data_IF_671432056696
#
_entry.id   IF_671432056696
#
_cell.length_a   1.000
_cell.length_b   1.000
_cell.length_c   1.000
_cell.angle_alpha   90.00
_cell.angle_beta   90.00
_cell.angle_gamma   90.00
#
_symmetry.space_group_name_H-M   'P 1'
#
loop_
_entity.id
_entity.type
_entity.pdbx_description
1 polymer ?
#
# COMPACT_ATOMS: atom_id res chain seq x y z
N UNK A 1 34.46 -28.63 22.63
CA UNK A 1 33.49 -29.79 23.03
C UNK A 1 32.29 -29.64 21.50
N UNK A 2 32.88 -29.80 20.02
CA UNK A 2 32.39 -29.89 18.80
C UNK A 2 33.02 -30.96 18.06
N UNK A 3 32.45 -32.24 18.07
CA UNK A 3 33.31 -33.21 17.43
C UNK A 3 32.77 -34.57 17.90
N UNK A 4 31.16 -34.51 17.82
CA UNK A 4 30.62 -35.88 17.64
C UNK A 4 29.16 -35.68 17.85
N UNK A 5 28.68 -35.46 15.77
CA UNK A 5 27.66 -35.68 15.14
C UNK A 5 28.00 -35.92 13.56
N UNK A 6 28.26 -36.71 13.87
CA UNK A 6 28.67 -37.35 12.04
C UNK A 6 29.27 -38.70 12.41
N UNK A 7 27.92 -39.49 12.25
CA UNK A 7 28.48 -40.86 11.61
C UNK A 7 26.70 -41.91 12.04
N UNK A 8 26.16 -41.28 11.18
CA UNK A 8 24.84 -42.82 11.76
C UNK A 8 24.31 -42.44 10.43
N UNK A 9 24.60 -42.48 9.03
CA UNK A 9 23.79 -42.30 8.06
C UNK A 9 24.72 -43.33 6.85
N UNK A 10 24.43 -44.79 6.97
CA UNK A 10 24.75 -45.62 6.31
C UNK A 10 23.68 -46.66 5.99
N UNK A 11 23.25 -47.15 4.62
CA UNK A 11 22.64 -47.90 4.34
C UNK A 11 21.25 -47.93 4.29
N UNK A 12 20.49 -47.62 2.87
CA UNK A 12 19.84 -48.81 2.40
C UNK A 12 19.54 -48.37 0.97
N UNK A 13 19.65 -48.53 -0.07
CA UNK A 13 18.94 -48.61 -1.22
C UNK A 13 18.09 -48.73 -1.35
N UNK A 14 17.05 -48.27 -1.87
CA UNK A 14 15.73 -48.10 -2.16
C UNK A 14 15.80 -47.80 -4.03
N UNK A 15 15.93 -48.28 -4.66
CA UNK A 15 15.56 -48.17 -6.33
C UNK A 15 14.64 -47.07 -6.52
N UNK A 16 14.96 -46.22 -7.48
CA UNK A 16 14.07 -45.59 -8.37
C UNK A 16 13.24 -44.52 -7.72
N UNK A 17 13.86 -43.18 -7.62
CA UNK A 17 13.56 -41.93 -7.66
C UNK A 17 15.03 -40.92 -8.01
N UNK A 18 15.47 -40.87 -9.01
CA UNK A 18 16.15 -39.36 -9.66
C UNK A 18 15.06 -38.31 -9.09
N UNK A 19 15.78 -37.34 -7.99
CA UNK A 19 15.46 -35.75 -7.75
C UNK A 19 15.17 -35.18 -9.20
N UNK A 20 13.86 -34.86 -9.63
CA UNK A 20 13.42 -34.40 -10.77
C UNK A 20 14.22 -32.98 -10.64
N UNK A 21 15.01 -32.54 -9.37
CA UNK A 21 16.18 -31.57 -9.73
C UNK A 21 17.33 -31.36 -10.48
N UNK A 22 17.88 -32.54 -11.01
CA UNK A 22 19.01 -32.50 -11.85
C UNK A 22 18.88 -32.47 -13.69
N UNK A 23 17.01 -32.37 -13.85
CA UNK A 23 16.42 -32.42 -15.08
C UNK A 23 16.56 -30.59 -15.59
N UNK A 24 16.58 -30.40 -14.40
CA UNK A 24 15.85 -28.96 -15.23
C UNK A 24 17.66 -27.75 -15.16
N UNK A 25 18.68 -28.80 -14.78
CA UNK A 25 20.01 -27.93 -15.38
C UNK A 25 20.60 -28.40 -17.31
N UNK A 26 19.72 -28.94 -17.69
CA UNK A 26 20.10 -29.47 -19.03
C UNK A 26 19.61 -28.33 -20.19
N UNK A 27 18.26 -27.76 -19.72
CA UNK A 27 17.80 -26.92 -20.92
C UNK A 27 18.10 -25.38 -20.73
N UNK A 28 19.17 -25.38 -21.56
CA UNK A 28 19.59 -24.12 -22.02
C UNK A 28 18.52 -22.71 -22.08
N UNK A 29 18.17 -22.05 -21.00
CA UNK A 29 17.58 -20.57 -21.33
C UNK A 29 16.01 -21.25 -20.62
N UNK A 30 15.79 -21.04 -19.53
CA UNK A 30 14.31 -20.24 -18.86
C UNK A 30 13.73 -19.54 -19.31
N UNK A 31 12.97 -19.39 -20.40
CA UNK A 31 12.25 -17.75 -20.33
C UNK A 31 12.53 -16.92 -19.00
N UNK A 32 13.18 -16.19 -19.08
CA UNK A 32 12.83 -14.88 -18.14
C UNK A 32 11.39 -15.81 -17.41
N UNK A 33 11.32 -16.27 -15.96
CA UNK A 33 10.21 -16.08 -15.45
C UNK A 33 9.35 -14.30 -15.79
N UNK A 34 8.22 -14.79 -16.47
CA UNK A 34 7.67 -13.91 -16.74
C UNK A 34 6.97 -12.89 -15.47
N UNK A 35 7.36 -12.22 -14.99
CA UNK A 35 6.88 -11.33 -14.05
C UNK A 35 5.68 -11.66 -13.57
N UNK A 36 5.16 -12.09 -12.57
CA UNK A 36 3.57 -12.33 -12.08
C UNK A 36 2.88 -10.82 -12.61
N UNK A 37 1.62 -11.11 -13.50
CA UNK A 37 1.18 -9.92 -13.98
C UNK A 37 0.50 -8.78 -12.49
N UNK A 38 1.29 -7.95 -12.66
CA UNK A 38 0.54 -6.97 -11.59
C UNK A 38 -0.33 -6.25 -12.11
N UNK A 39 -1.27 -5.82 -10.51
CA UNK A 39 -2.49 -4.97 -10.46
C UNK A 39 -2.39 -3.78 -9.78
N UNK A 40 -3.14 -3.07 -10.03
CA UNK A 40 -3.86 -1.77 -9.29
C UNK A 40 -5.13 -1.42 -8.96
N UNK A 41 -5.44 -0.75 -7.52
CA UNK A 41 -7.17 -0.80 -7.54
C UNK A 41 -7.22 0.64 -7.67
N UNK A 42 -8.12 1.05 -8.13
CA UNK A 42 -8.41 2.84 -8.31
C UNK A 42 -9.56 3.21 -7.58
N UNK A 43 -9.51 3.40 -5.98
CA UNK A 43 -10.60 3.10 -5.49
C UNK A 43 -11.47 4.70 -5.43
N UNK A 44 -10.70 5.84 -6.09
CA UNK A 44 -11.52 7.02 -6.04
C UNK A 44 -12.63 7.12 -6.58
N UNK A 45 -13.62 8.12 -6.11
CA UNK A 45 -15.06 8.33 -6.88
C UNK A 45 -15.09 9.12 -7.95
N UNK A 46 -14.21 10.30 -7.62
CA UNK A 46 -14.14 11.33 -8.69
C UNK A 46 -13.54 10.58 -9.80
N UNK A 47 -14.93 11.18 -11.16
CA UNK A 47 -14.66 10.42 -12.13
C UNK A 47 -14.55 11.61 -13.14
N UNK A 48 -13.24 12.22 -13.50
CA UNK A 48 -13.17 13.60 -14.16
C UNK A 48 -11.53 13.27 -15.79
N UNK A 49 -11.45 14.48 -15.93
CA UNK A 49 -10.12 14.38 -16.94
C UNK A 49 -8.79 13.82 -16.12
N UNK A 50 -8.65 14.41 -14.77
CA UNK A 50 -7.47 14.30 -14.03
C UNK A 50 -7.51 12.33 -13.73
N UNK A 51 -8.64 11.81 -13.19
CA UNK A 51 -8.58 10.37 -13.01
C UNK A 51 -8.65 9.53 -14.98
N UNK A 52 -9.29 9.91 -15.55
CA UNK A 52 -8.78 9.23 -17.17
C UNK A 52 -7.36 9.84 -17.09
N UNK A 53 -6.51 10.48 -17.17
CA UNK A 53 -5.65 10.90 -17.20
C UNK A 53 -4.17 9.83 -16.13
N UNK A 54 -4.30 9.83 -15.16
CA UNK A 54 -4.01 8.53 -14.49
C UNK A 54 -4.05 7.17 -14.66
N UNK A 55 -5.30 6.64 -15.35
CA UNK A 55 -5.60 5.49 -15.66
C UNK A 55 -5.12 5.09 -16.46
N UNK A 56 -5.24 6.18 -17.64
CA UNK A 56 -4.65 6.10 -18.81
C UNK A 56 -3.03 5.48 -19.02
N UNK A 57 -1.84 6.26 -17.90
CA UNK A 57 -1.03 6.40 -17.67
C UNK A 57 -0.61 4.85 -17.07
N UNK A 58 -1.65 3.98 -16.61
CA UNK A 58 -1.46 2.40 -15.78
C UNK A 58 -1.98 2.01 -16.65
N UNK A 59 -2.14 1.57 -18.42
CA UNK A 59 -3.05 0.81 -19.17
C UNK A 59 -2.29 -0.32 -19.31
N UNK A 60 -0.74 -0.28 -18.86
CA UNK A 60 -0.17 -1.60 -19.14
C UNK A 60 0.02 -2.44 -17.48
N UNK A 61 -1.12 -2.07 -16.39
CA UNK A 61 -1.58 -2.98 -15.70
C UNK A 61 -2.98 -3.12 -15.49
N UNK A 62 -3.20 -4.36 -14.91
CA UNK A 62 -4.35 -4.63 -14.61
C UNK A 62 -5.35 -3.63 -13.67
N UNK A 63 -6.12 -2.80 -14.32
CA UNK A 63 -6.99 -2.15 -12.94
C UNK A 63 -8.01 -2.44 -12.52
N UNK A 64 -8.25 -2.59 -11.60
CA UNK A 64 -9.16 -2.71 -10.74
C UNK A 64 -10.01 -1.45 -10.15
N UNK A 65 -11.26 -1.26 -10.93
CA UNK A 65 -11.17 -0.04 -10.61
C UNK A 65 -12.75 0.14 -9.32
N UNK A 66 -13.33 1.00 -8.49
CA UNK A 66 -14.53 0.45 -7.97
C UNK A 66 -15.52 1.38 -8.64
N UNK A 67 -16.45 0.32 -8.77
CA UNK A 67 -17.60 0.61 -10.05
C UNK A 67 -18.98 1.09 -8.79
N UNK A 68 -18.94 0.42 -7.66
CA UNK A 68 -20.26 0.46 -6.92
C UNK A 68 -19.81 0.37 -5.51
N UNK A 69 -21.04 0.28 -4.52
CA UNK A 69 -20.85 0.57 -3.18
C UNK A 69 -22.35 0.13 -2.74
N UNK A 70 -22.34 -0.77 -2.05
CA UNK A 70 -23.86 -1.00 -1.21
C UNK A 70 -23.73 -1.34 -0.24
N UNK A 71 -24.54 -0.71 0.59
CA UNK A 71 -24.48 -0.63 2.28
C UNK A 71 -26.23 -0.57 2.55
N UNK A 72 -26.19 -1.60 3.53
CA UNK A 72 -27.56 -1.76 3.96
C UNK A 72 -28.54 -0.57 4.19
N UNK A 73 -27.78 0.72 4.50
CA UNK A 73 -28.60 1.62 5.53
C UNK A 73 -27.93 3.20 4.53
N UNK A 74 -27.46 2.56 3.50
CA UNK A 74 -27.24 3.97 2.99
C UNK A 74 -27.39 3.89 1.48
N UNK A 75 -27.83 4.36 0.43
CA UNK A 75 -28.41 4.41 -0.81
C UNK A 75 -27.12 3.72 -1.43
N UNK A 76 -27.15 3.25 -2.82
CA UNK A 76 -26.57 2.60 -3.53
C UNK A 76 -25.84 3.05 -4.41
N UNK A 77 -23.88 3.51 -4.55
CA UNK A 77 -23.50 4.42 -4.96
C UNK A 77 -22.77 3.59 -6.33
N UNK A 78 -23.07 3.94 -7.52
CA UNK A 78 -22.76 3.18 -8.83
C UNK A 78 -21.82 4.30 -9.54
N UNK A 79 -20.87 4.75 -9.84
CA UNK A 79 -19.65 5.25 -10.40
C UNK A 79 -19.19 4.71 -11.89
N UNK A 80 -19.47 5.86 -12.80
CA UNK A 80 -19.26 5.48 -14.59
C UNK A 80 -17.58 5.10 -14.28
N UNK A 81 -17.58 3.59 -15.31
CA UNK A 81 -16.38 3.02 -15.54
C UNK A 81 -15.52 4.24 -16.60
N UNK A 82 -14.59 4.35 -16.72
CA UNK A 82 -13.80 4.87 -17.62
C UNK A 82 -13.93 3.93 -18.82
N UNK A 83 -12.89 4.75 -20.06
CA UNK A 83 -12.60 4.07 -20.84
C UNK A 83 -11.71 3.49 -21.21
N UNK A 84 -11.28 2.31 -20.16
CA UNK A 84 -9.69 1.81 -19.91
C UNK A 84 -10.95 0.35 -19.94
N UNK A 85 -9.87 -0.85 -20.30
CA UNK A 85 -9.96 -1.94 -19.85
C UNK A 85 -9.70 -2.25 -18.35
N UNK A 86 -10.80 -2.42 -17.58
CA UNK A 86 -10.81 -2.52 -16.20
C UNK A 86 -11.69 -3.88 -15.28
N UNK A 87 -11.31 -4.30 -14.12
CA UNK A 87 -11.96 -5.07 -13.23
C UNK A 87 -12.61 -4.45 -12.58
N UNK A 88 -14.29 -4.00 -12.93
CA UNK A 88 -15.23 -3.44 -12.04
C UNK A 88 -15.17 -4.32 -10.50
N UNK A 89 -14.76 -3.24 -9.93
CA UNK A 89 -14.78 -3.83 -8.34
C UNK A 89 -16.39 -3.35 -7.31
N UNK A 90 -16.80 -4.28 -7.24
CA UNK A 90 -18.31 -3.70 -6.38
C UNK A 90 -18.02 -3.84 -4.34
N UNK A 91 -17.85 -2.67 -4.21
CA UNK A 91 -17.81 -2.94 -2.67
C UNK A 91 -19.45 -3.26 -1.52
N UNK A 92 -19.50 -4.26 -1.08
CA UNK A 92 -20.68 -4.75 -0.10
C UNK A 92 -20.64 -4.74 0.98
N UNK A 93 -21.73 -3.94 1.61
CA UNK A 93 -21.74 -4.59 3.18
C UNK A 93 -21.99 -6.35 3.23
N UNK A 94 -21.79 -6.85 4.41
CA UNK A 94 -22.09 -8.10 4.42
C UNK A 94 -23.40 -8.26 4.97
N UNK A 95 -24.26 -7.35 4.91
CA UNK A 95 -25.81 -7.40 5.28
C UNK A 95 -26.72 -7.58 4.42
N UNK A 96 -26.28 -6.84 3.19
CA UNK A 96 -26.90 -6.68 1.57
C UNK A 96 -27.42 -8.04 0.92
N UNK A 97 -26.80 -9.55 1.38
CA UNK A 97 -27.17 -10.21 0.11
C UNK A 97 -28.16 -11.26 1.12
N UNK A 98 -28.80 -10.79 2.40
CA UNK A 98 -29.97 -11.16 2.52
C UNK A 98 -31.36 -11.08 2.36
N UNK A 99 -30.52 -9.93 1.50
CA UNK A 99 -31.84 -9.19 0.48
C UNK A 99 -31.96 -9.74 -0.72
N UNK A 100 -33.34 -11.03 -0.98
CA UNK A 100 -33.20 -10.93 -2.27
C UNK A 100 -33.95 -9.76 -3.26
N UNK A 101 -34.27 -9.43 -3.33
CA UNK A 101 -34.67 -8.17 -4.15
C UNK A 101 -33.10 -7.50 -4.23
N UNK A 102 -32.25 -7.30 -3.16
CA UNK A 102 -31.05 -6.88 -3.44
C UNK A 102 -30.10 -7.51 -4.39
N UNK A 103 -29.64 -8.96 -4.27
CA UNK A 103 -29.22 -9.96 -5.18
C UNK A 103 -29.77 -9.91 -6.77
N UNK A 104 -31.40 -9.65 -6.94
CA UNK A 104 -31.51 -10.07 -8.11
C UNK A 104 -31.30 -8.64 -8.71
N UNK A 105 -31.50 -7.47 -8.08
CA UNK A 105 -30.96 -6.20 -8.53
C UNK A 105 -29.77 -5.85 -8.98
N UNK A 106 -28.82 -6.50 -8.53
CA UNK A 106 -27.32 -6.63 -8.29
C UNK A 106 -26.88 -7.75 -9.36
N UNK A 107 -27.35 -8.61 -9.70
CA UNK A 107 -27.32 -9.51 -10.56
C UNK A 107 -27.61 -9.06 -11.90
N UNK A 108 -28.65 -8.10 -12.13
CA UNK A 108 -29.12 -6.92 -13.18
C UNK A 108 -27.76 -6.17 -13.83
N UNK A 109 -27.45 -5.62 -12.35
CA UNK A 109 -26.11 -4.87 -12.98
C UNK A 109 -24.86 -5.21 -13.31
N UNK A 110 -23.89 -6.60 -12.93
CA UNK A 110 -23.90 -7.42 -13.36
C UNK A 110 -23.76 -7.65 -14.42
N UNK A 111 -24.82 -7.86 -14.92
CA UNK A 111 -25.16 -8.28 -16.50
C UNK A 111 -25.11 -7.37 -17.60
N UNK A 112 -25.34 -6.25 -16.92
CA UNK A 112 -24.71 -4.96 -17.46
C UNK A 112 -23.44 -4.47 -17.71
N UNK A 113 -22.30 -5.18 -16.97
CA UNK A 113 -21.53 -4.78 -17.03
C UNK A 113 -20.69 -5.69 -18.58
N UNK A 114 -19.78 -5.01 -19.44
CA UNK A 114 -18.84 -5.51 -20.30
C UNK A 114 -18.13 -6.34 -20.37
N UNK A 115 -17.59 -6.25 -19.00
CA UNK A 115 -16.12 -6.64 -18.21
C UNK A 115 -16.46 -8.10 -18.53
N UNK A 116 -15.59 -9.20 -18.42
CA UNK A 116 -15.84 -10.89 -18.61
C UNK A 116 -15.79 -11.07 -16.75
N UNK A 117 -14.58 -10.28 -16.43
CA UNK A 117 -14.50 -10.47 -14.69
C UNK A 117 -15.09 -9.34 -14.12
N UNK A 118 -15.39 -9.61 -12.89
CA UNK A 118 -15.73 -9.10 -11.56
C UNK A 118 -15.42 -9.16 -10.35
N UNK A 119 -15.03 -8.11 -10.00
CA UNK A 119 -13.79 -8.32 -8.06
C UNK A 119 -15.32 -7.95 -7.05
N UNK A 120 -15.54 -8.72 -6.02
CA UNK A 120 -16.38 -8.31 -4.82
C UNK A 120 -15.13 -7.88 -4.15
N UNK A 121 -15.55 -7.07 -2.75
CA UNK A 121 -14.73 -6.69 -2.01
C UNK A 121 -15.95 -6.59 -0.90
N UNK A 122 -15.59 -7.52 -0.09
CA UNK A 122 -16.62 -7.62 1.31
C UNK A 122 -15.90 -8.15 2.43
N UNK A 123 -15.58 -6.60 3.45
CA UNK A 123 -14.99 -7.30 4.67
C UNK A 123 -15.97 -8.25 5.79
N UNK A 124 -16.10 -9.54 5.09
CA UNK A 124 -17.29 -10.52 5.46
C UNK A 124 -16.64 -10.89 6.80
N UNK A 125 -16.85 -10.91 7.88
CA UNK A 125 -17.14 -11.68 9.47
C UNK A 125 -17.05 -13.11 9.22
N UNK A 126 -16.00 -13.36 10.10
CA UNK A 126 -15.69 -14.76 9.75
C UNK A 126 -16.72 -16.02 9.83
N UNK A 127 -18.02 -15.63 10.97
CA UNK A 127 -18.93 -16.28 11.13
C UNK A 127 -20.08 -16.54 9.67
N UNK A 128 -20.00 -15.69 8.92
CA UNK A 128 -20.51 -15.31 7.61
C UNK A 128 -19.91 -15.50 6.09
N UNK A 129 -18.78 -16.48 6.40
CA UNK A 129 -17.94 -17.65 5.00
C UNK A 129 -18.86 -18.21 4.50
N UNK A 130 -19.56 -19.07 4.97
CA UNK A 130 -20.68 -20.18 4.34
C UNK A 130 -22.15 -19.26 3.75
N UNK A 131 -22.30 -18.16 4.08
CA UNK A 131 -23.41 -17.30 3.62
C UNK A 131 -22.99 -16.53 2.57
N UNK A 132 -21.13 -16.27 2.43
CA UNK A 132 -21.24 -15.25 1.41
C UNK A 132 -20.38 -16.42 0.05
N UNK A 133 -20.25 -17.41 0.43
CA UNK A 133 -20.06 -18.80 -0.40
C UNK A 133 -21.78 -18.90 -1.15
N UNK A 134 -22.52 -19.04 0.18
CA UNK A 134 -23.87 -18.99 -0.94
C UNK A 134 -24.82 -18.14 -1.66
N UNK A 135 -24.23 -17.00 -1.43
CA UNK A 135 -24.45 -15.28 -2.11
C UNK A 135 -23.72 -15.35 -3.63
N UNK A 136 -22.14 -16.15 -3.46
CA UNK A 136 -21.71 -16.20 -4.56
C UNK A 136 -22.71 -17.50 -5.68
N UNK A 137 -22.43 -18.37 -5.11
CA UNK A 137 -23.07 -19.52 -5.77
C UNK A 137 -24.76 -19.23 -6.98
N UNK A 138 -25.55 -18.38 -6.07
CA UNK A 138 -26.75 -17.25 -6.27
C UNK A 138 -26.49 -16.37 -7.34
N UNK A 139 -25.24 -15.67 -7.47
CA UNK A 139 -24.74 -14.72 -8.01
C UNK A 139 -24.54 -15.62 -9.78
N UNK A 140 -23.24 -16.65 -9.48
CA UNK A 140 -23.15 -17.61 -10.69
C UNK A 140 -24.46 -17.99 -11.45
N UNK A 141 -25.40 -18.27 -10.08
CA UNK A 141 -26.64 -18.88 -11.49
C UNK A 141 -27.28 -18.01 -12.12
N UNK A 142 -27.44 -16.63 -11.52
CA UNK A 142 -27.82 -15.39 -12.26
C UNK A 142 -27.39 -14.76 -13.39
N UNK A 143 -25.81 -14.69 -13.27
CA UNK A 143 -24.79 -14.34 -14.01
C UNK A 143 -23.93 -14.96 -14.41
N UNK A 144 -24.53 -16.11 -15.41
CA UNK A 144 -23.69 -17.08 -16.00
C UNK A 144 -22.90 -16.54 -16.98
N UNK A 145 -21.20 -16.97 -17.08
CA UNK A 145 -20.61 -16.10 -18.29
C UNK A 145 -19.65 -15.18 -17.30
N UNK A 146 -20.15 -14.45 -16.40
CA UNK A 146 -18.56 -13.62 -15.53
C UNK A 146 -17.76 -14.65 -14.69
N UNK A 147 -16.60 -14.08 -14.34
CA UNK A 147 -15.81 -14.43 -13.95
C UNK A 147 -15.92 -13.83 -12.39
N UNK A 148 -15.75 -13.95 -11.41
CA UNK A 148 -16.04 -13.63 -9.91
C UNK A 148 -14.93 -14.11 -8.97
N UNK A 149 -13.95 -12.95 -8.69
CA UNK A 149 -12.95 -13.07 -7.96
C UNK A 149 -13.21 -12.03 -6.39
N UNK A 150 -12.75 -12.01 -5.42
CA UNK A 150 -13.30 -11.32 -4.09
C UNK A 150 -11.84 -11.23 -3.07
N UNK A 151 -11.85 -10.41 -2.52
CA UNK A 151 -11.07 -9.78 -1.31
C UNK A 151 -11.31 -10.41 -0.32
N UNK A 152 -10.38 -11.15 0.26
CA UNK A 152 -10.22 -12.04 1.46
C UNK A 152 -9.56 -11.47 2.61
N UNK A 153 -9.94 -11.52 3.79
CA UNK A 153 -8.50 -11.33 4.96
C UNK A 153 -7.75 -12.37 5.88
N UNK A 154 -6.66 -12.33 6.23
CA UNK A 154 -5.79 -12.94 6.54
C UNK A 154 -6.70 -13.98 7.67
N UNK A 155 -7.80 -13.60 8.25
CA UNK A 155 -8.53 -14.45 9.38
C UNK A 155 -9.31 -15.15 8.65
N UNK A 156 -9.57 -14.85 7.38
CA UNK A 156 -10.60 -16.25 7.03
C UNK A 156 -9.69 -17.52 6.78
N UNK A 157 -8.68 -17.03 6.36
CA UNK A 157 -8.17 -18.12 6.15
C UNK A 157 -7.75 -19.46 7.03
N UNK A 158 -8.36 -19.37 8.75
CA UNK A 158 -8.36 -19.73 9.57
C UNK A 158 -9.79 -20.89 9.31
N UNK A 159 -10.65 -21.20 8.30
CA UNK A 159 -11.86 -21.77 7.99
C UNK A 159 -11.65 -22.50 6.61
N UNK A 160 -11.10 -23.11 6.39
CA UNK A 160 -10.82 -23.84 5.37
C UNK A 160 -12.09 -24.98 4.43
N UNK A 161 -13.00 -25.17 5.11
CA UNK A 161 -13.70 -26.20 4.71
C UNK A 161 -15.25 -25.06 4.55
N UNK A 162 -15.35 -23.74 4.68
CA UNK A 162 -16.12 -22.70 4.76
C UNK A 162 -15.68 -21.94 3.37
N UNK A 163 -14.22 -21.92 3.04
CA UNK A 163 -13.44 -21.28 1.82
C UNK A 163 -13.52 -22.39 0.99
N UNK A 164 -13.43 -23.57 1.14
CA UNK A 164 -13.57 -24.23 0.05
C UNK A 164 -15.01 -24.49 -0.37
N UNK A 165 -15.70 -24.30 -0.03
CA UNK A 165 -17.24 -23.89 -0.72
C UNK A 165 -17.10 -22.84 -1.50
N UNK A 166 -16.79 -21.53 -0.49
CA UNK A 166 -16.87 -20.11 -1.50
C UNK A 166 -15.87 -20.20 -2.83
N UNK A 167 -14.49 -21.00 -2.69
CA UNK A 167 -13.42 -20.93 -3.77
C UNK A 167 -13.87 -21.64 -4.95
N UNK A 168 -15.07 -23.01 -5.02
CA UNK A 168 -16.28 -22.78 -6.68
C UNK A 168 -16.67 -22.18 -6.66
N UNK A 169 -16.54 -20.96 -6.21
CA UNK A 169 -17.51 -19.71 -7.51
C UNK A 169 -16.75 -18.58 -7.79
N UNK A 170 -14.72 -18.98 -7.27
CA UNK A 170 -14.41 -17.90 -7.57
C UNK A 170 -12.79 -18.34 -8.68
N UNK A 171 -12.84 -17.46 -9.67
CA UNK A 171 -11.81 -18.02 -10.59
C UNK A 171 -10.44 -17.42 -9.42
N UNK A 172 -10.30 -16.83 -8.73
CA UNK A 172 -9.05 -16.27 -7.72
C UNK A 172 -9.58 -15.37 -6.89
N UNK A 173 -8.76 -15.30 -5.59
CA UNK A 173 -9.15 -14.26 -4.43
C UNK A 173 -7.88 -13.17 -4.32
N UNK A 174 -8.22 -12.24 -3.96
CA UNK A 174 -7.57 -11.26 -3.69
C UNK A 174 -6.94 -11.22 -2.48
N UNK A 175 -5.59 -11.74 -1.87
CA UNK A 175 -5.54 -11.60 0.06
C UNK A 175 -5.10 -10.16 0.42
N UNK A 176 -5.87 -9.61 1.22
CA UNK A 176 -5.61 -8.33 1.87
C UNK A 176 -4.79 -8.35 2.67
N UNK A 177 -3.57 -7.80 3.13
CA UNK A 177 -1.96 -8.11 3.63
C UNK A 177 -1.57 -6.92 4.02
N UNK A 178 -2.62 -5.71 4.34
CA UNK A 178 -2.69 -4.70 5.27
C UNK A 178 -3.75 -4.29 5.82
N UNK A 179 -3.38 -3.01 6.93
CA UNK A 179 -4.74 -2.36 7.63
C UNK A 179 -5.81 -3.60 8.54
N UNK A 180 -4.77 -4.53 8.57
CA UNK A 180 -5.33 -6.08 9.28
C UNK A 180 -5.67 -5.91 10.64
N UNK A 181 -5.22 -4.85 11.40
CA UNK A 181 -5.66 -4.69 13.00
C UNK A 181 -6.09 -3.23 12.83
N UNK A 182 -7.07 -3.19 14.02
CA UNK A 182 -7.18 -1.57 14.13
C UNK A 182 -6.69 -0.84 14.93
N UNK A 183 -6.13 1.11 14.57
CA UNK A 183 -5.36 1.73 15.80
C UNK A 183 -5.99 1.62 17.24
N UNK A 184 -4.73 1.13 17.73
CA UNK A 184 -4.60 1.34 19.25
C UNK A 184 -4.49 2.53 19.68
N UNK A 185 -4.35 2.82 21.15
CA UNK A 185 -4.21 3.64 21.91
C UNK A 185 -2.82 4.46 22.20
N UNK A 186 -2.09 5.41 22.39
CA UNK A 186 -0.25 5.66 22.40
C UNK A 186 -0.26 4.64 24.11
N UNK A 187 1.09 4.50 24.18
CA UNK A 187 1.93 4.52 23.34
C UNK A 187 2.29 3.60 21.68
N UNK A 188 0.96 2.35 22.03
CA UNK A 188 1.26 1.37 21.06
C UNK A 188 1.50 2.01 19.14
N UNK A 189 2.19 1.56 18.63
CA UNK A 189 2.29 1.85 17.61
C UNK A 189 1.82 0.27 16.17
N UNK A 190 0.37 1.35 14.98
CA UNK A 190 0.19 0.72 14.52
C UNK A 190 0.84 0.31 12.87
N UNK A 191 0.84 -0.64 12.89
CA UNK A 191 1.64 -0.86 11.42
C UNK A 191 0.67 -1.30 10.32
N UNK A 192 0.86 -0.37 9.48
CA UNK A 192 -0.19 -0.52 8.63
C UNK A 192 0.07 -1.89 7.05
N UNK A 193 1.14 -2.05 7.40
CA UNK A 193 1.93 -3.61 6.96
C UNK A 193 2.64 -4.17 8.23
N UNK A 194 2.27 -5.34 8.80
CA UNK A 194 3.12 -6.28 9.50
C UNK A 194 3.67 -7.10 8.54
N UNK A 195 4.89 -7.40 8.11
CA UNK A 195 5.35 -8.39 7.02
C UNK A 195 5.36 -10.05 7.75
N UNK A 196 5.57 -10.23 9.30
CA UNK A 196 5.47 -11.23 9.83
C UNK A 196 3.92 -11.55 9.55
N UNK A 197 2.66 -10.51 10.18
CA UNK A 197 1.40 -11.43 9.73
C UNK A 197 1.36 -11.74 8.22
N UNK A 198 1.87 -10.72 7.35
CA UNK A 198 1.72 -10.97 5.82
C UNK A 198 2.10 -12.56 5.50
N UNK A 199 3.48 -12.68 5.84
CA UNK A 199 4.12 -14.12 6.00
C UNK A 199 3.38 -15.40 6.43
N UNK A 200 3.18 -14.89 7.41
CA UNK A 200 2.43 -16.97 8.18
C UNK A 200 0.51 -16.24 7.34
N UNK A 201 0.12 -15.41 6.62
CA UNK A 201 -1.24 -15.54 5.66
C UNK A 201 -0.75 -15.95 4.18
N UNK A 202 0.17 -15.87 4.14
CA UNK A 202 0.89 -16.51 2.61
C UNK A 202 0.84 -17.44 2.29
N UNK A 203 1.52 -17.92 3.73
CA UNK A 203 1.96 -19.44 4.11
C UNK A 203 0.64 -20.39 3.89
N UNK A 204 -0.28 -19.77 4.81
CA UNK A 204 -1.54 -20.36 4.93
C UNK A 204 -2.06 -20.09 3.67
N UNK A 205 -2.48 -19.52 2.38
CA UNK A 205 -2.80 -19.06 1.44
C UNK A 205 -2.26 -20.03 0.43
N UNK A 206 -1.08 -20.62 0.61
CA UNK A 206 -0.28 -21.52 0.08
C UNK A 206 -0.94 -22.78 0.42
N UNK A 207 -1.04 -23.19 0.69
CA UNK A 207 -1.98 -24.62 1.65
C UNK A 207 -3.33 -24.72 1.12
N UNK A 208 -3.96 -23.74 0.88
CA UNK A 208 -5.46 -23.58 0.26
C UNK A 208 -5.61 -24.23 -1.17
N UNK A 209 -3.98 -24.19 -1.62
CA UNK A 209 -4.17 -24.57 -3.36
C UNK A 209 -4.87 -24.06 -4.21
N UNK A 210 -5.39 -22.69 -3.79
CA UNK A 210 -6.41 -21.89 -4.65
C UNK A 210 -5.75 -20.84 -5.40
N UNK A 211 -5.58 -20.57 -6.52
CA UNK A 211 -5.15 -18.94 -7.34
C UNK A 211 -5.27 -18.08 -6.55
N UNK A 212 -4.63 -17.16 -5.51
CA UNK A 212 -4.72 -16.47 -5.12
C UNK A 212 -3.49 -14.53 -5.40
N UNK A 213 -3.92 -13.57 -5.63
CA UNK A 213 -3.17 -12.44 -5.54
C UNK A 213 -2.85 -11.58 -4.31
N UNK A 214 -2.14 -10.81 -4.10
CA UNK A 214 -1.43 -10.06 -2.65
C UNK A 214 -2.11 -8.87 -2.84
N UNK A 215 -2.90 -8.15 -1.43
CA UNK A 215 -3.01 -6.85 -2.08
C UNK A 215 -2.28 -6.21 -1.36
N UNK A 216 -1.14 -5.45 -1.59
CA UNK A 216 -0.22 -4.62 -0.65
C UNK A 216 -0.22 -3.06 -0.56
N UNK A 217 0.24 -2.34 0.48
CA UNK A 217 -0.51 -0.93 0.53
C UNK A 217 0.85 -0.05 -0.17
N UNK A 218 0.20 0.67 -0.80
CA UNK A 218 0.89 2.10 -1.45
C UNK A 218 0.42 3.70 -0.74
N UNK A 219 -0.56 3.55 0.05
CA UNK A 219 -0.77 4.59 0.91
C UNK A 219 -0.59 4.84 2.42
N UNK A 220 -0.72 5.80 2.71
CA UNK A 220 -1.06 6.14 4.28
C UNK A 220 -2.13 6.36 4.99
N UNK A 221 -1.77 6.02 6.58
CA UNK A 221 -3.01 7.13 7.30
C UNK A 221 -2.47 8.31 8.22
N UNK A 222 -3.29 9.29 8.35
CA UNK A 222 -3.30 9.98 9.81
C UNK A 222 -4.12 9.25 11.22
N UNK A 223 -3.59 9.22 11.87
CA UNK A 223 -3.68 8.41 12.83
C UNK A 223 -4.19 10.12 14.47
N UNK A 224 -5.43 9.96 14.14
CA UNK A 224 -5.88 11.29 15.31
C UNK A 224 -5.91 10.41 16.87
N UNK A 225 -5.36 10.85 17.29
CA UNK A 225 -5.53 10.97 19.17
C UNK A 225 -5.47 11.96 19.52
N UNK A 226 -6.25 11.83 21.04
CA UNK A 226 -6.84 13.07 21.81
C UNK A 226 -5.12 12.99 22.83
N UNK A 227 -4.57 14.39 22.44
CA UNK A 227 -3.24 14.84 23.12
C UNK A 227 -2.84 14.67 24.09
N UNK A 228 -4.05 14.96 24.90
CA UNK A 228 -3.77 14.87 26.26
C UNK A 228 -3.81 13.12 27.08
N UNK A 229 -4.53 12.57 26.62
CA UNK A 229 -4.44 10.61 27.33
C UNK A 229 -4.05 9.93 26.33
N UNK A 230 -3.93 10.37 24.95
CA UNK A 230 -2.99 9.54 23.99
C UNK A 230 -4.51 8.46 23.18
N UNK A 231 -5.32 8.77 23.63
CA UNK A 231 -6.32 8.23 23.14
C UNK A 231 -6.80 7.68 21.90
N UNK A 232 -7.00 6.72 20.95
CA UNK A 232 -7.07 6.96 19.32
C UNK A 232 -8.56 7.29 19.68
N UNK A 233 -9.13 8.39 18.57
CA UNK A 233 -9.97 9.25 18.27
C UNK A 233 -10.95 8.48 16.80
N UNK A 234 -9.87 8.94 15.57
CA UNK A 234 -9.85 8.60 14.07
C UNK A 234 -8.71 7.79 13.68
N UNK A 235 -9.15 7.61 12.11
CA UNK A 235 -8.37 7.76 11.13
C UNK A 235 -8.79 7.93 10.37
N UNK A 236 -7.75 8.99 9.02
CA UNK A 236 -7.86 9.62 8.00
C UNK A 236 -7.30 8.88 6.69
N UNK A 237 -7.86 8.68 5.73
CA UNK A 237 -7.22 8.61 4.17
C UNK A 237 -7.29 10.18 3.36
N UNK A 238 -6.73 9.95 2.93
CA UNK A 238 -7.32 11.77 1.82
C UNK A 238 -8.22 13.17 2.31
N UNK A 239 -7.33 13.79 1.81
CA UNK A 239 -8.53 14.93 2.16
C UNK A 239 -9.08 15.48 3.37
N UNK A 240 -8.79 14.62 4.58
CA UNK A 240 -9.02 14.70 5.90
C UNK A 240 -9.75 16.33 6.34
N UNK A 241 -10.47 16.71 7.43
CA UNK A 241 -10.57 18.05 7.79
C UNK A 241 -9.43 18.06 8.35
N UNK A 242 -8.51 19.45 8.69
CA UNK A 242 -7.56 19.97 8.96
C UNK A 242 -7.73 19.42 10.68
N UNK A 243 -6.48 19.52 11.36
CA UNK A 243 -6.57 18.75 13.16
C UNK A 243 -7.61 19.51 13.50
N UNK A 244 -7.97 18.77 14.74
CA UNK A 244 -9.14 19.41 15.38
C UNK A 244 -8.14 19.99 16.93
N UNK A 245 -8.80 20.90 17.16
CA UNK A 245 -7.67 21.52 18.67
C UNK A 245 -7.72 20.05 19.77
N UNK A 246 -6.53 20.18 20.20
CA UNK A 246 -6.16 18.98 21.48
C UNK A 246 -5.89 17.83 20.22
N UNK A 247 -5.62 17.55 19.29
CA UNK A 247 -5.52 16.33 18.65
C UNK A 247 -3.48 16.35 18.45
N UNK A 248 -3.43 14.96 18.61
CA UNK A 248 -1.98 14.82 18.09
C UNK A 248 -2.41 14.02 17.30
N UNK A 249 -1.61 13.83 15.93
CA UNK A 249 -1.55 13.75 14.76
C UNK A 249 -0.60 12.67 14.74
N UNK A 250 -0.53 11.36 14.49
CA UNK A 250 0.70 10.49 14.04
C UNK A 250 0.49 9.63 12.56
N UNK A 251 1.26 9.63 11.70
CA UNK A 251 1.34 8.56 10.22
C UNK A 251 1.63 7.37 10.44
N UNK A 252 0.95 6.36 10.03
CA UNK A 252 0.79 5.47 9.56
C UNK A 252 1.38 4.81 8.22
N UNK A 253 2.75 4.70 7.81
CA UNK A 253 3.42 4.44 7.01
C UNK A 253 3.76 3.14 6.62
N UNK A 254 3.92 2.63 5.85
CA UNK A 254 4.45 0.71 5.44
C UNK A 254 5.85 1.46 5.53
N UNK A 255 6.68 0.59 6.10
CA UNK A 255 8.20 0.56 6.13
C UNK A 255 8.31 -0.17 4.72
N UNK A 256 9.13 0.77 3.55
CA UNK A 256 9.24 0.56 2.21
C UNK A 256 10.81 -0.72 1.83
N UNK A 257 11.17 -0.77 2.67
CA UNK A 257 12.14 -2.06 2.93
C UNK A 257 11.84 -3.03 3.38
N UNK A 258 11.15 -3.17 3.99
CA UNK A 258 10.14 -4.28 4.83
C UNK A 258 9.14 -4.79 3.58
N UNK A 259 8.99 -4.22 2.99
CA UNK A 259 7.40 -4.41 1.81
C UNK A 259 8.52 -4.45 0.82
N UNK A 260 9.41 -3.92 0.58
CA UNK A 260 9.97 -4.25 -0.79
C UNK A 260 10.74 -5.55 -0.99
N UNK A 261 11.38 -6.10 0.65
CA UNK A 261 11.70 -7.33 1.00
C UNK A 261 10.85 -8.67 0.60
N UNK A 262 9.56 -8.39 1.37
CA UNK A 262 8.68 -9.52 1.18
C UNK A 262 8.21 -9.47 -0.46
N UNK A 263 7.90 -8.23 -1.13
CA UNK A 263 7.36 -8.17 -2.96
C UNK A 263 9.09 -9.29 -3.21
N UNK A 264 9.87 -8.94 -2.65
CA UNK A 264 11.07 -9.91 -3.50
C UNK A 264 11.05 -11.30 -2.94
N UNK A 265 10.41 -11.61 -2.13
CA UNK A 265 10.37 -12.87 -1.54
C UNK A 265 9.39 -13.94 -2.33
N UNK A 266 8.51 -13.04 -2.35
CA UNK A 266 7.19 -13.42 -2.90
C UNK A 266 6.63 -12.88 -4.21
N UNK A 267 8.18 -12.80 -4.90
CA UNK A 267 8.17 -12.46 -6.52
C UNK A 267 6.76 -13.09 -7.40
N UNK A 268 7.14 -14.73 -7.63
CA UNK A 268 6.34 -15.42 -8.13
C UNK A 268 4.81 -15.39 -7.65
N UNK A 269 3.90 -14.52 -6.93
CA UNK A 269 2.87 -14.41 -6.89
C UNK A 269 2.63 -12.44 -7.26
N UNK A 270 0.96 -13.19 -7.87
CA UNK A 270 0.80 -11.75 -8.48
C UNK A 270 0.65 -10.72 -7.06
N UNK A 271 0.53 -9.28 -7.56
CA UNK A 271 0.44 -8.14 -6.67
C UNK A 271 -0.74 -7.18 -7.33
N UNK A 272 -1.87 -7.05 -6.67
CA UNK A 272 -2.96 -5.62 -6.69
C UNK A 272 -2.22 -4.78 -5.76
N UNK A 273 -1.83 -3.63 -6.01
CA UNK A 273 -1.42 -2.42 -5.44
C UNK A 273 -2.46 -1.84 -5.25
N UNK A 274 -2.90 -1.35 -3.92
CA UNK A 274 -3.63 -0.60 -2.93
C UNK A 274 -3.18 0.85 -2.40
N UNK A 275 -3.25 1.69 -2.92
CA UNK A 275 -4.16 2.10 -3.86
C UNK A 275 -2.97 2.86 -4.85
N UNK A 276 -3.57 3.30 -5.94
CA UNK A 276 -3.32 4.18 -7.31
C UNK A 276 -3.90 6.34 -7.04
N UNK A 277 -2.45 6.88 -6.67
CA UNK A 277 -2.90 7.60 -6.01
C UNK A 277 -3.50 8.85 -7.43
N UNK A 278 -4.21 9.97 -6.75
CA UNK A 278 -4.67 11.07 -7.68
C UNK A 278 -3.69 12.13 -8.00
N UNK A 279 -3.66 12.88 -8.12
CA UNK A 279 -2.97 14.05 -8.68
C UNK A 279 -2.66 14.66 -7.29
N UNK A 280 -3.70 14.82 -6.17
CA UNK A 280 -3.45 15.90 -5.56
C UNK A 280 -3.14 14.72 -4.16
N UNK A 281 -3.64 13.35 -4.13
CA UNK A 281 -3.26 12.23 -2.89
C UNK A 281 -2.08 12.33 -2.39
N UNK A 282 -1.73 13.12 -1.33
CA UNK A 282 -0.47 13.29 -0.63
C UNK A 282 -0.21 11.74 0.17
N UNK A 283 -1.35 11.07 0.39
CA UNK A 283 -1.19 9.59 1.74
C UNK A 283 -0.70 8.71 0.70
N UNK A 284 -0.85 8.56 -0.43
CA UNK A 284 -0.30 7.64 -1.44
C UNK A 284 0.93 7.84 -2.05
N UNK A 285 1.48 6.39 -2.87
CA UNK A 285 3.18 6.40 -3.65
C UNK A 285 2.22 7.51 -4.98
N UNK A 286 2.94 8.06 -5.16
CA UNK A 286 2.92 8.74 -6.81
C UNK A 286 3.28 7.11 -7.93
N UNK A 287 2.75 7.20 -9.01
CA UNK A 287 2.70 6.23 -10.21
C UNK A 287 4.30 5.73 -10.16
N UNK A 288 4.93 7.12 -10.56
CA UNK A 288 6.70 6.68 -10.35
C UNK A 288 7.21 6.13 -9.14
N UNK A 289 6.91 5.96 -8.24
CA UNK A 289 7.16 4.78 -7.31
C UNK A 289 6.71 4.34 -6.92
N UNK A 290 5.26 3.70 -7.37
CA UNK A 290 4.67 2.81 -7.41
C UNK A 290 5.16 1.77 -8.22
N UNK A 291 5.80 2.38 -9.67
CA UNK A 291 6.16 1.66 -10.84
C UNK A 291 7.82 1.15 -10.46
N UNK A 292 8.44 1.65 -9.25
CA UNK A 292 9.81 1.34 -8.69
C UNK A 292 9.73 0.28 -8.19
N UNK A 293 8.32 0.41 -7.37
CA UNK A 293 8.28 -0.73 -6.06
C UNK A 293 8.07 -2.04 -6.30
N UNK A 294 7.17 -1.68 -7.73
CA UNK A 294 6.60 -3.57 -8.75
C UNK A 294 8.06 -3.97 -9.36
N UNK A 295 8.41 -2.95 -9.62
CA UNK A 295 9.90 -3.16 -10.32
C UNK A 295 11.16 -3.80 -9.46
N UNK A 296 10.71 -4.13 -7.94
CA UNK A 296 11.75 -4.43 -7.00
C UNK A 296 12.50 -3.41 -6.44
N UNK A 297 12.55 -2.56 -6.65
CA UNK A 297 13.77 -0.90 -6.42
C UNK A 297 12.24 -0.35 -4.98
N UNK A 298 13.57 0.56 -4.49
CA UNK A 298 12.92 1.12 -3.32
C UNK A 298 12.48 2.57 -3.66
N UNK A 299 11.65 3.33 -2.84
CA UNK A 299 10.41 4.33 -3.36
C UNK A 299 11.89 5.88 -3.45
N UNK A 300 11.38 6.43 -4.71
CA UNK A 300 12.74 7.82 -4.22
C UNK A 300 12.04 8.66 -3.42
N UNK A 301 12.65 9.20 -2.50
CA UNK A 301 12.64 10.85 -1.66
C UNK A 301 12.10 11.50 -2.35
N UNK A 302 11.17 12.21 -1.98
CA UNK A 302 11.02 13.52 -2.84
C UNK A 302 10.25 14.95 -1.85
N UNK A 303 11.74 15.52 -1.51
CA UNK A 303 11.43 16.75 -0.46
C UNK A 303 11.80 17.92 -1.22
N UNK A 304 11.15 18.77 -1.37
CA UNK A 304 10.81 19.95 -1.93
C UNK A 304 12.22 20.85 -0.76
N UNK A 305 12.95 21.87 -0.55
CA UNK A 305 13.49 22.44 0.42
C UNK A 305 13.60 23.64 -0.51
N UNK A 306 12.87 24.31 0.11
CA UNK A 306 12.77 26.29 -0.75
C UNK A 306 12.76 27.17 1.04
N UNK A 307 13.25 28.37 0.50
CA UNK A 307 12.94 29.62 1.64
C UNK A 307 12.62 30.23 1.13
N UNK A 308 12.66 31.14 2.09
CA UNK A 308 11.65 32.72 2.04
C UNK A 308 12.13 33.51 2.75
N UNK A 309 12.33 34.72 1.87
CA UNK A 309 13.05 35.96 2.76
C UNK A 309 11.93 36.78 3.39
N UNK A 310 12.05 37.44 4.69
CA UNK A 310 11.49 38.07 4.99
C UNK A 310 11.93 39.26 6.30
N UNK A 311 12.51 40.12 5.42
CA UNK A 311 13.59 41.58 5.81
C UNK A 311 14.93 41.24 5.95
N UNK A 312 15.75 41.01 6.95
CA UNK A 312 16.84 40.13 6.96
C UNK A 312 17.20 38.90 7.12
N UNK A 313 15.83 38.63 7.66
CA UNK A 313 15.89 36.87 8.04
C UNK A 313 15.28 35.85 6.48
N UNK A 314 15.87 34.83 6.56
CA UNK A 314 15.50 34.07 5.42
C UNK A 314 15.18 32.48 6.18
N UNK A 315 13.64 32.16 6.44
CA UNK A 315 13.02 31.18 6.53
C UNK A 315 13.60 29.88 5.73
N UNK A 316 13.83 28.60 6.48
CA UNK A 316 13.86 27.27 5.44
C UNK A 316 12.82 26.31 6.02
N UNK A 317 12.37 25.83 5.05
CA UNK A 317 11.12 24.84 4.43
C UNK A 317 11.75 23.52 4.10
N UNK A 318 11.46 22.29 4.73
CA UNK A 318 11.31 21.04 3.81
C UNK A 318 9.49 20.83 3.56
N UNK A 319 9.28 20.57 2.37
CA UNK A 319 8.33 19.89 1.92
C UNK A 319 8.19 18.18 1.69
N UNK A 320 7.07 17.44 2.04
CA UNK A 320 7.66 15.74 1.58
C UNK A 320 5.93 15.89 0.70
N UNK A 321 6.50 15.95 -0.25
CA UNK A 321 5.67 15.43 -1.30
C UNK A 321 4.87 13.95 -1.38
N UNK A 322 5.81 13.17 -1.21
CA UNK A 322 5.76 11.72 -1.35
C UNK A 322 5.09 10.79 0.21
N UNK A 323 4.62 9.71 0.43
CA UNK A 323 4.92 8.86 1.22
C UNK A 323 5.61 8.46 1.69
N UNK A 324 6.91 8.59 2.41
CA UNK A 324 7.99 8.58 3.20
C UNK A 324 7.73 8.20 4.29
N UNK A 325 8.15 7.20 4.96
CA UNK A 325 8.33 6.78 6.56
C UNK A 325 9.69 8.05 7.35
N UNK A 326 9.90 7.64 8.73
CA UNK A 326 10.72 8.14 9.42
C UNK A 326 12.01 7.81 8.88
N UNK A 327 12.48 8.33 8.09
CA UNK A 327 13.85 8.59 7.62
C UNK A 327 14.58 10.16 7.99
N UNK A 328 15.85 10.25 8.06
CA UNK A 328 16.89 11.04 8.32
C UNK A 328 16.78 11.94 6.68
N UNK A 329 16.27 13.09 6.65
CA UNK A 329 16.86 14.00 5.53
C UNK A 329 18.11 14.60 5.68
N UNK A 330 18.91 15.22 4.65
CA UNK A 330 20.08 15.78 4.44
C UNK A 330 19.64 16.64 3.21
N UNK A 331 20.38 18.02 3.44
CA UNK A 331 20.23 19.19 2.96
C UNK A 331 21.58 20.01 2.47
N UNK A 332 21.74 20.04 1.40
CA UNK A 332 22.85 21.11 1.42
C UNK A 332 22.29 22.78 1.32
N UNK A 333 23.00 23.75 2.50
CA UNK A 333 23.10 24.61 2.21
C UNK A 333 23.81 25.94 1.78
N UNK A 334 24.84 25.05 0.99
CA UNK A 334 25.88 26.15 0.40
C UNK A 334 26.84 26.73 1.54
N UNK A 335 26.67 27.26 2.84
CA UNK A 335 27.42 27.98 3.77
C UNK A 335 26.97 29.06 3.40
N UNK A 336 27.74 29.88 4.00
CA UNK A 336 27.88 31.52 4.73
C UNK A 336 27.77 31.97 6.01
N UNK A 337 27.95 33.44 5.61
CA UNK A 337 27.86 34.38 7.26
C UNK A 337 26.22 33.82 7.64
N UNK A 338 26.15 33.77 8.93
CA UNK A 338 25.20 34.53 9.64
C UNK A 338 25.13 33.82 10.84
N UNK A 339 23.83 34.29 11.33
CA UNK A 339 23.31 33.49 13.01
C UNK A 339 22.03 32.29 12.33
N UNK A 340 22.20 31.06 12.49
CA UNK A 340 21.16 29.54 12.32
C UNK A 340 20.82 29.16 13.16
N UNK A 341 19.36 29.13 13.00
CA UNK A 341 18.36 28.44 14.15
C UNK A 341 17.62 27.45 13.61
N UNK A 342 17.86 25.92 14.10
CA UNK A 342 17.10 24.58 13.15
C UNK A 342 16.26 24.24 14.87
N UNK A 343 14.99 23.85 14.24
CA UNK A 343 13.89 23.25 15.08
C UNK A 343 13.94 21.76 14.56
N UNK A 344 12.83 21.20 15.00
CA UNK A 344 11.97 20.14 15.08
C UNK A 344 13.23 18.57 14.69
N UNK A 345 14.37 19.09 16.02
CA UNK A 345 15.57 18.00 15.29
C UNK A 345 16.12 17.84 14.43
N UNK A 346 16.46 19.07 13.51
CA UNK A 346 17.20 19.54 12.56
C UNK A 346 18.33 19.96 13.17
N UNK A 347 19.66 19.55 12.65
CA UNK A 347 20.83 19.92 13.42
C UNK A 347 22.11 19.76 12.27
N UNK A 348 23.00 20.65 12.43
CA UNK A 348 23.99 20.78 11.30
C UNK A 348 24.75 19.11 11.08
N UNK A 349 25.13 18.69 10.15
CA UNK A 349 25.89 17.57 9.86
C UNK A 349 27.48 17.98 10.41
N UNK A 350 27.57 19.13 10.48
CA UNK A 350 29.41 19.55 10.37
C UNK A 350 29.42 20.37 11.60
N UNK A 351 30.21 20.51 12.78
CA UNK A 351 30.24 21.42 13.86
C UNK A 351 30.29 22.83 12.78
N UNK A 352 29.43 23.45 13.30
CA UNK A 352 29.42 24.97 13.40
C UNK A 352 30.55 25.84 13.64
N UNK A 353 31.14 26.52 12.77
CA UNK A 353 31.93 27.92 13.58
C UNK A 353 30.90 28.68 13.86
N UNK A 354 31.33 29.45 14.96
CA UNK A 354 30.18 30.61 14.99
C UNK A 354 30.04 31.60 14.01
N UNK A 355 29.28 32.14 14.03
CA UNK A 355 28.63 33.56 12.77
C UNK A 355 28.85 32.40 11.09
N UNK A 356 29.11 31.30 11.81
CA UNK A 356 28.57 30.68 10.02
C UNK A 356 27.47 29.74 9.80
N UNK A 357 26.98 29.86 8.59
CA UNK A 357 25.95 29.08 8.47
C UNK A 357 26.33 27.31 8.30
N UNK A 358 26.06 26.56 8.54
CA UNK A 358 26.58 25.29 8.49
C UNK A 358 25.85 24.72 6.65
N UNK A 359 27.17 24.44 6.39
CA UNK A 359 27.13 23.68 5.04
C UNK A 359 25.75 22.29 4.42
N UNK A 360 25.60 21.64 5.24
CA UNK A 360 25.18 20.53 5.17
C UNK A 360 24.21 20.26 7.06
N UNK A 361 22.66 20.69 6.54
CA UNK A 361 22.05 20.07 7.62
C UNK A 361 21.19 18.53 7.68
N UNK A 362 20.62 17.79 8.38
CA UNK A 362 19.91 17.04 8.51
C UNK A 362 18.80 16.81 9.37
N UNK A 363 17.97 16.02 9.67
CA UNK A 363 16.79 15.91 10.36
C UNK A 363 15.60 15.16 10.09
N UNK A 364 14.80 15.02 10.64
CA UNK A 364 13.38 14.20 10.21
C UNK A 364 12.78 14.52 9.33
N UNK A 365 12.50 13.83 8.55
CA UNK A 365 11.41 13.73 7.26
C UNK A 365 9.95 14.55 7.60
N UNK A 366 9.55 15.66 7.14
CA UNK A 366 8.10 16.26 7.50
C UNK A 366 7.15 14.68 7.26
N UNK A 367 6.39 14.76 7.72
CA UNK A 367 4.87 13.93 7.58
C UNK A 367 4.55 13.86 5.90
N UNK A 368 3.74 12.96 5.30
CA UNK A 368 3.47 12.63 3.90
C UNK A 368 2.67 14.10 4.01
N UNK A 369 3.32 15.06 3.18
CA UNK A 369 2.22 16.03 2.24
C UNK A 369 2.37 17.48 3.49
N UNK A 370 3.35 17.16 4.08
CA UNK A 370 3.93 18.64 5.53
C UNK A 370 4.42 19.18 4.54
N UNK A 371 4.17 20.38 5.27
CA UNK A 371 5.24 21.58 5.09
C UNK A 371 5.61 22.18 6.53
N UNK A 372 7.06 21.65 6.61
CA UNK A 372 7.50 22.38 8.11
C UNK A 372 8.37 23.06 7.43
N UNK A 373 8.41 23.86 8.43
CA UNK A 373 9.60 25.17 8.55
C UNK A 373 10.68 24.77 9.57
N UNK A 374 12.00 24.28 8.82
CA UNK A 374 12.87 23.75 9.59
C UNK A 374 13.85 24.81 10.09
N UNK A 375 14.00 25.71 10.18
CA UNK A 375 15.13 26.90 10.82
C UNK A 375 14.70 28.49 10.46
N UNK A 376 15.82 29.23 10.73
CA UNK A 376 15.56 30.89 10.28
C UNK A 376 17.47 30.92 10.02
N UNK A 377 17.33 31.55 9.36
CA UNK A 377 18.91 32.30 9.31
C UNK A 377 19.00 33.89 8.96
N UNK A 378 19.41 34.70 10.22
CA UNK A 378 19.23 36.12 10.41
C UNK A 378 21.15 36.22 9.14
N UNK A 379 20.51 37.45 8.78
CA UNK A 379 21.57 38.47 8.08
C UNK A 379 22.38 37.05 7.38
N UNK A 380 22.03 36.32 6.25
CA UNK A 380 22.12 35.45 5.87
C UNK A 380 23.25 35.89 4.29
N UNK A 381 24.39 35.83 4.94
CA UNK A 381 24.66 36.33 3.14
C UNK A 381 25.64 35.41 2.72
N UNK A 382 25.14 34.66 1.92
CA UNK A 382 25.57 33.93 0.48
C UNK A 382 27.14 33.52 0.50
N UNK A 383 27.73 32.03 0.72
CA UNK A 383 29.15 32.84 -0.05
C UNK A 383 29.24 32.72 -1.54
N UNK A 384 29.79 33.96 -1.43
CA UNK A 384 30.51 34.70 -2.53
C UNK A 384 30.52 33.77 -3.86
N UNK A 385 29.74 33.90 -5.26
CA UNK A 385 30.05 32.75 -6.15
C UNK A 385 31.05 32.66 -6.57
N UNK A 386 32.13 32.18 -6.34
CA UNK A 386 33.51 31.95 -6.76
C UNK A 386 33.01 31.21 -8.31
N UNK A 387 32.85 32.14 -9.56
CA UNK A 387 32.84 31.07 -10.61
C UNK A 387 33.66 29.92 -10.49
N UNK A 388 33.39 28.75 -10.27
CA UNK A 388 34.56 27.33 -10.89
C UNK A 388 34.44 27.36 -12.42
N UNK A 389 35.50 28.13 -13.26
CA UNK A 389 35.67 27.70 -14.26
C UNK A 389 35.91 26.60 -14.07
#
# INVERSE_FOLDING_TARGET
MFRKFLNSLILFPRRGRLPLLLLLSAWGGLPPLCAAESGVYFWHRERNERSERVLAACADWKLYILRGEFRKRAPAVLLRLPAVCAVPVFRLDALVWNDEKFVEKFASILRSETAPEVQLDCDVPESRLLQYGSFLERLRRLVPGKRFSATLLPCHLRHPAALKALFCHLAFYVLQLHALEPPGDLPGKYLLFDPDAADRAVAAAVDLRKEFKMALPTYAYRLHYEARTGRFRRLSAENAPPEGRGEEVRFAVPDWEKLLQFRKKYAAIPVVWFRLAMENDRLCLELENLRRLDAGLPPRVVIECFSRRIGVRTELFWRNHGVLGEQEFQQFLGGGTGEAFFFHGVHPVIPVVPGCVPRMICGPIPGPGETLKIGEINQWIPPESKSCW
#
